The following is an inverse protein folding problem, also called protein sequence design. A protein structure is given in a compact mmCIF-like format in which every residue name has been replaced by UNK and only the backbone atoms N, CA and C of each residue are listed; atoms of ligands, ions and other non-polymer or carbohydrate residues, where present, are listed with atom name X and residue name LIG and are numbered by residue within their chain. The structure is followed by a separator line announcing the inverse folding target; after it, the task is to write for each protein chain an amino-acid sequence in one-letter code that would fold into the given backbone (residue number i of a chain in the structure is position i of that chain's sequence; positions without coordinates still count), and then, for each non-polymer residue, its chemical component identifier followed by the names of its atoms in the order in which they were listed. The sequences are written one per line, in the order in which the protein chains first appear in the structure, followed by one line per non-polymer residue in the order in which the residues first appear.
data_IF_398383072102
#
_entry.id   IF_398383072102
#
_cell.length_a   1.000
_cell.length_b   1.000
_cell.length_c   1.000
_cell.angle_alpha   90.00
_cell.angle_beta   90.00
_cell.angle_gamma   90.00
#
_symmetry.space_group_name_H-M   'P 1'
#
loop_
_entity.id
_entity.type
_entity.pdbx_description
1 polymer ?
#
# COMPACT_ATOMS: atom_id res chain seq x y z
N UNK A 1 17.60 6.49 9.09
CA UNK A 1 18.18 6.70 10.35
C UNK A 1 19.00 5.27 10.97
N UNK A 2 19.86 4.57 10.28
CA UNK A 2 20.30 3.44 11.15
C UNK A 2 20.57 3.83 12.72
N UNK A 3 19.56 2.23 13.53
CA UNK A 3 20.18 2.45 15.15
C UNK A 3 20.61 1.18 15.67
N UNK A 4 21.77 1.00 16.00
CA UNK A 4 21.80 -0.30 16.80
C UNK A 4 21.01 -0.18 17.75
N UNK A 5 20.00 -1.44 18.26
CA UNK A 5 19.29 -1.93 19.55
C UNK A 5 19.23 -3.13 19.85
N UNK A 6 20.08 -3.69 20.72
CA UNK A 6 20.21 -4.98 21.41
C UNK A 6 20.65 -6.27 20.46
N UNK A 7 21.88 -5.62 19.72
CA UNK A 7 22.97 -6.21 18.95
C UNK A 7 22.32 -6.56 17.46
N UNK A 8 20.74 -5.72 17.66
CA UNK A 8 20.03 -5.54 15.78
C UNK A 8 20.47 -4.07 15.32
N UNK A 9 20.79 -4.51 13.92
CA UNK A 9 20.82 -2.70 13.48
C UNK A 9 19.01 -2.86 13.20
N UNK A 10 18.04 -1.71 13.77
CA UNK A 10 16.78 -1.78 13.39
C UNK A 10 17.08 -0.25 12.78
N UNK A 11 16.31 -0.24 11.20
CA UNK A 11 16.17 1.10 10.45
C UNK A 11 14.75 2.12 10.93
N UNK A 12 15.70 3.17 12.01
CA UNK A 12 14.77 4.08 12.41
C UNK A 12 14.07 4.94 11.31
N UNK A 13 12.80 4.97 10.85
CA UNK A 13 12.21 5.88 9.50
C UNK A 13 12.23 7.50 11.19
N UNK A 14 11.77 8.37 10.82
CA UNK A 14 11.06 9.43 11.36
C UNK A 14 9.70 8.91 11.60
N UNK A 15 9.14 8.74 13.24
CA UNK A 15 8.40 8.20 13.41
C UNK A 15 6.85 8.95 12.60
N UNK A 16 7.05 10.16 12.33
CA UNK A 16 5.43 10.46 11.33
C UNK A 16 5.87 9.68 10.01
N UNK A 17 6.62 8.66 9.25
CA UNK A 17 6.48 8.32 8.04
C UNK A 17 5.27 7.46 8.62
N UNK A 18 4.93 6.24 9.27
CA UNK A 18 4.07 5.29 9.79
C UNK A 18 2.67 6.15 9.91
N UNK A 19 2.52 7.87 10.84
CA UNK A 19 1.57 8.26 11.22
C UNK A 19 1.12 8.90 9.30
N UNK A 20 1.76 9.50 8.86
CA UNK A 20 1.28 10.02 7.49
C UNK A 20 0.54 9.16 6.75
N UNK A 21 1.34 7.86 6.96
CA UNK A 21 1.07 6.65 5.97
C UNK A 21 -0.53 5.91 6.22
N UNK A 22 -0.72 6.11 7.59
CA UNK A 22 -2.10 5.62 8.55
C UNK A 22 -3.00 6.54 7.58
N UNK A 23 -2.65 7.97 8.12
CA UNK A 23 -3.31 9.13 7.34
C UNK A 23 -4.04 9.17 6.07
N UNK A 24 -2.68 8.57 5.19
CA UNK A 24 -3.16 8.84 3.87
C UNK A 24 -3.85 7.72 3.50
N UNK A 25 -4.13 6.27 4.55
CA UNK A 25 -4.46 5.04 4.54
C UNK A 25 -6.42 5.27 4.33
N UNK A 26 -6.44 6.20 5.34
CA UNK A 26 -8.27 6.60 6.00
C UNK A 26 -8.53 7.18 4.71
N UNK A 27 -7.54 8.86 4.08
CA UNK A 27 -7.60 9.69 3.20
C UNK A 27 -8.93 8.27 1.97
N UNK A 28 -7.97 7.83 1.84
CA UNK A 28 -8.27 6.99 0.54
C UNK A 28 -9.20 6.10 0.54
N UNK A 29 -9.09 5.53 1.79
CA UNK A 29 -10.57 4.30 2.61
C UNK A 29 -11.95 5.12 2.47
N UNK A 30 -11.87 6.70 2.94
CA UNK A 30 -13.07 7.54 2.76
C UNK A 30 -13.40 7.97 1.35
N UNK A 31 -12.21 8.10 0.77
CA UNK A 31 -12.82 8.37 -0.71
C UNK A 31 -13.47 7.35 -1.65
N UNK A 32 -12.71 6.08 -1.67
CA UNK A 32 -13.38 4.73 -2.00
C UNK A 32 -14.84 4.85 -1.33
N UNK A 33 -15.10 4.57 -0.25
CA UNK A 33 -16.53 5.25 0.20
C UNK A 33 -17.12 5.94 0.06
N UNK A 34 -16.80 7.17 -0.55
CA UNK A 34 -17.63 8.17 -1.41
C UNK A 34 -17.86 8.34 -2.62
N UNK A 35 -16.86 7.34 -3.50
CA UNK A 35 -16.95 7.59 -4.73
C UNK A 35 -16.42 5.96 -5.15
N UNK A 36 -17.05 4.91 -5.04
CA UNK A 36 -16.63 3.61 -4.86
C UNK A 36 -16.45 3.59 -6.80
N UNK A 37 -16.75 3.75 -7.89
CA UNK A 37 -16.46 3.63 -9.06
C UNK A 37 -15.54 4.72 -9.21
N UNK A 38 -14.74 5.34 -8.77
CA UNK A 38 -13.58 5.82 -9.20
C UNK A 38 -12.31 5.23 -9.28
N UNK A 39 -11.89 4.83 -10.11
CA UNK A 39 -10.54 3.73 -10.28
C UNK A 39 -9.35 4.28 -9.52
N UNK A 40 -9.01 5.61 -9.37
CA UNK A 40 -8.14 6.11 -8.97
C UNK A 40 -8.07 6.06 -7.37
N UNK A 41 -9.36 5.98 -7.04
CA UNK A 41 -9.05 5.98 -5.43
C UNK A 41 -8.36 4.92 -4.83
N UNK A 42 -8.93 3.57 -5.82
CA UNK A 42 -8.82 1.94 -5.63
C UNK A 42 -7.09 2.18 -6.10
N UNK A 43 -6.36 2.96 -7.00
CA UNK A 43 -5.14 2.68 -7.21
C UNK A 43 -4.62 3.45 -6.26
N UNK A 44 -5.08 4.31 -5.50
CA UNK A 44 -4.30 5.36 -4.43
C UNK A 44 -4.35 4.16 -3.34
N UNK A 45 -5.72 3.66 -2.76
CA UNK A 45 -5.89 2.74 -1.81
C UNK A 45 -4.77 1.39 -1.77
N UNK A 46 -4.56 0.70 -3.11
CA UNK A 46 -4.18 -0.03 -2.88
C UNK A 46 -2.47 0.31 -2.71
N UNK A 47 -1.69 1.34 -3.16
CA UNK A 47 -0.60 1.65 -3.08
C UNK A 47 -0.03 2.24 -1.63
N UNK A 48 -1.29 2.85 -0.90
CA UNK A 48 -0.82 2.97 0.34
C UNK A 48 -1.05 1.85 1.28
N UNK A 49 -1.69 0.79 0.88
CA UNK A 49 -1.44 -0.79 1.58
C UNK A 49 0.21 -1.05 1.38
N UNK A 50 0.04 -1.30 -0.02
CA UNK A 50 1.28 -2.07 -0.53
C UNK A 50 2.76 -1.29 0.25
N UNK A 51 2.71 0.01 0.57
CA UNK A 51 3.61 0.54 1.63
C UNK A 51 3.90 0.58 2.99
N UNK A 52 2.55 0.78 3.48
CA UNK A 52 2.50 0.32 4.95
C UNK A 52 2.47 -1.12 5.24
N UNK A 53 2.18 -2.39 4.47
CA UNK A 53 2.82 -3.87 4.26
C UNK A 53 4.52 -3.52 4.28
N UNK A 54 5.14 -3.16 3.63
CA UNK A 54 6.30 -3.13 3.66
C UNK A 54 6.99 -2.52 4.88
N UNK A 55 6.48 -1.38 5.24
CA UNK A 55 7.16 -0.47 6.54
C UNK A 55 6.72 -0.81 7.39
N UNK A 56 5.67 -2.06 7.75
CA UNK A 56 5.57 -2.39 8.68
C UNK A 56 6.53 -3.79 9.21
N UNK A 57 6.75 -4.71 7.94
CA UNK A 57 7.61 -5.64 7.54
C UNK A 57 8.66 -5.34 8.22
N UNK A 58 9.11 -3.63 7.96
CA UNK A 58 11.13 -3.24 8.11
C UNK A 58 10.76 -3.18 9.69
N UNK A 59 9.72 -3.12 10.03
CA UNK A 59 9.43 -2.37 11.66
C UNK A 59 9.16 -3.80 12.58
N UNK A 60 9.46 -4.55 11.69
CA UNK A 60 8.73 -6.19 12.82
C UNK A 60 7.83 -6.03 13.47
N UNK A 61 6.91 -5.16 12.97
CA UNK A 61 5.26 -4.99 13.72
C UNK A 61 4.94 -6.29 12.88
N UNK A 62 3.83 -6.83 13.75
CA UNK A 62 3.00 -7.80 13.72
C UNK A 62 1.78 -7.10 13.39
N UNK A 63 1.43 -6.51 11.89
CA UNK A 63 0.84 -5.82 11.40
C UNK A 63 -0.50 -7.02 10.87
N UNK A 64 -0.24 -8.48 10.96
CA UNK A 64 -1.62 -9.46 10.38
C UNK A 64 -2.91 -8.76 10.40
N UNK A 65 -3.00 -7.98 10.76
CA UNK A 65 -4.63 -7.65 10.67
C UNK A 65 -4.89 -6.40 9.81
N UNK A 66 -3.98 -5.47 9.46
CA UNK A 66 -4.22 -4.07 9.02
C UNK A 66 -3.44 -3.73 7.44
N UNK A 67 -2.49 -4.51 6.72
CA UNK A 67 -1.63 -4.27 5.77
C UNK A 67 -1.44 -5.45 5.07
N UNK A 68 -2.21 -5.98 4.14
CA UNK A 68 -2.23 -7.23 3.49
C UNK A 68 -2.11 -6.96 1.95
N UNK A 69 -0.63 -7.37 1.31
CA UNK A 69 -0.43 -6.98 -0.03
C UNK A 69 -1.40 -7.65 -0.65
N UNK A 70 -2.30 -9.15 -0.62
CA UNK A 70 -3.36 -9.56 -1.23
C UNK A 70 -4.81 -8.29 -1.38
N UNK A 71 -4.89 -7.39 -0.21
CA UNK A 71 -5.58 -6.46 -0.25
C UNK A 71 -5.21 -5.26 -1.51
N UNK A 72 -3.81 -5.31 -1.04
CA UNK A 72 -3.74 -3.92 -2.27
C UNK A 72 -3.79 -4.45 -3.90
N UNK A 73 -3.40 -5.66 -4.19
CA UNK A 73 -3.60 -6.64 -5.43
C UNK A 73 -4.96 -6.49 -5.95
N UNK A 74 -6.23 -6.52 -4.66
CA UNK A 74 -7.61 -6.42 -4.71
C UNK A 74 -8.34 -5.12 -5.28
N UNK A 75 -7.32 -4.06 -4.21
CA UNK A 75 -7.69 -2.61 -4.79
C UNK A 75 -7.38 -2.23 -6.57
N UNK A 76 -6.23 -2.51 -6.55
CA UNK A 76 -5.79 -2.52 -8.54
C UNK A 76 -6.26 -3.01 -8.88
N UNK A 77 -6.72 -4.28 -8.97
CA UNK A 77 -7.82 -5.20 -9.63
C UNK A 77 -9.07 -4.23 -10.09
N UNK A 78 -9.74 -3.70 -8.81
CA UNK A 78 -10.99 -2.97 -8.83
C UNK A 78 -10.57 -1.89 -9.72
N UNK A 79 -9.08 -0.78 -9.47
CA UNK A 79 -9.37 0.00 -10.20
C UNK A 79 -9.18 -0.29 -11.52
N UNK A 80 -8.64 -1.32 -12.21
CA UNK A 80 -8.96 -1.89 -13.71
C UNK A 80 -9.89 -2.06 -14.24
N UNK A 81 -10.42 -2.55 -13.25
CA UNK A 81 -12.49 -3.21 -13.76
C UNK A 81 -12.97 -1.94 -13.88
N UNK A 82 -12.83 -0.91 -13.07
CA UNK A 82 -13.51 0.45 -12.96
C UNK A 82 -13.13 1.38 -14.72
N UNK A 83 -11.85 1.08 -15.01
CA UNK A 83 -11.07 1.96 -16.27
C UNK A 83 -10.47 0.68 -16.95
N UNK A 84 -10.91 -0.28 -17.68
CA UNK A 84 -10.34 -0.70 -18.17
C UNK A 84 -9.79 -0.86 -19.42
N UNK A 85 -9.68 0.88 -20.18
CA UNK A 85 -9.32 1.00 -21.06
C UNK A 85 -8.14 1.88 -20.85
N UNK A 86 -7.65 2.25 -19.71
CA UNK A 86 -6.77 2.92 -19.24
C UNK A 86 -5.17 1.89 -18.78
N UNK A 87 -4.89 2.24 -20.03
CA UNK A 87 -3.23 1.62 -20.27
C UNK A 87 -2.28 2.17 -19.01
N UNK A 88 -2.42 2.69 -17.70
CA UNK A 88 -1.72 2.98 -16.92
C UNK A 88 -2.07 2.12 -15.58
N UNK A 89 -3.26 1.67 -15.50
CA UNK A 89 -4.08 0.76 -14.23
C UNK A 89 -3.43 -0.22 -15.48
N UNK A 90 -3.54 -0.57 -16.48
CA UNK A 90 -3.28 -1.75 -16.81
C UNK A 90 -1.70 -1.81 -16.12
N UNK A 91 -1.02 -1.40 -17.32
CA UNK A 91 0.13 -1.42 -16.61
C UNK A 91 0.98 -1.31 -15.58
N UNK A 92 0.67 -0.64 -14.17
CA UNK A 92 1.05 -0.29 -13.52
C UNK A 92 0.51 -1.77 -12.77
N UNK A 93 -0.75 -2.34 -13.00
CA UNK A 93 -1.11 -3.90 -12.11
C UNK A 93 0.23 -5.11 -12.60
N UNK A 94 0.46 -4.94 -13.58
CA UNK A 94 1.08 -6.20 -14.80
C UNK A 94 2.36 -5.82 -14.08
N UNK A 95 3.15 -4.79 -13.83
CA UNK A 95 4.29 -4.64 -13.14
C UNK A 95 4.33 -4.81 -11.65
N UNK A 96 3.47 -4.57 -11.46
CA UNK A 96 3.83 -4.58 -9.42
C UNK A 96 3.42 -5.97 -9.33
N UNK A 97 2.44 -6.81 -10.22
CA UNK A 97 2.25 -8.55 -9.73
C UNK A 97 3.92 -9.13 -10.37
N UNK A 98 4.34 -8.59 -11.40
CA UNK A 98 6.01 -9.17 -12.01
C UNK A 98 6.60 -8.98 -10.90
N UNK A 99 7.05 -8.43 -9.79
CA UNK A 99 7.84 -8.33 -8.78
C UNK A 99 7.26 -8.66 -7.77
N UNK A 100 6.13 -9.38 -7.20
CA UNK A 100 6.28 -10.73 -6.78
C UNK A 100 6.37 -11.94 -7.09
N UNK A 101 6.40 -12.25 -7.90
CA UNK A 101 6.77 -13.73 -8.83
C UNK A 101 8.10 -13.82 -8.95
N UNK A 102 9.01 -12.89 -8.10
CA UNK A 102 10.48 -13.32 -8.08
C UNK A 102 11.14 -13.26 -6.81
#
# INVERSE_FOLDING_TARGET
MWKLERGKWIFQFKEKTLDYGLKAFDSYYQAVKLQPTNGWYHLCLGWIIDRLSKLATLQSINSKNLVDSAKALQEFNIAVMLDPTNDYLRNYVKKWTSKLSK
#
